data_IF_896812491298
#
_entry.id   IF_896812491298
#
_cell.length_a   1.000
_cell.length_b   1.000
_cell.length_c   1.000
_cell.angle_alpha   90.00
_cell.angle_beta   90.00
_cell.angle_gamma   90.00
#
_symmetry.space_group_name_H-M   'P 1'
#
loop_
_entity.id
_entity.type
_entity.pdbx_description
1 polymer ?
#
# COMPACT_ATOMS: atom_id res chain seq x y z
N UNK A 1 -13.97 -9.94 -20.30
CA UNK A 1 -15.02 -9.10 -19.45
C UNK A 1 -14.31 -7.74 -19.61
N UNK A 2 -15.42 -6.81 -20.08
CA UNK A 2 -15.58 -5.62 -20.37
C UNK A 2 -15.75 -4.71 -19.52
N UNK A 3 -15.53 -5.07 -18.31
CA UNK A 3 -15.87 -3.76 -17.12
C UNK A 3 -14.91 -2.92 -17.03
N UNK A 4 -14.51 -1.90 -17.00
CA UNK A 4 -14.11 -0.65 -16.16
C UNK A 4 -14.69 0.30 -15.38
N UNK A 5 -13.94 0.86 -14.53
CA UNK A 5 -13.98 2.15 -13.95
C UNK A 5 -13.62 3.35 -14.75
N UNK A 6 -14.01 4.46 -14.34
CA UNK A 6 -13.96 6.14 -14.77
C UNK A 6 -13.14 7.04 -13.60
N UNK A 7 -12.11 6.98 -14.29
CA UNK A 7 -11.04 8.02 -13.43
C UNK A 7 -10.24 8.96 -13.92
N UNK A 8 -10.47 9.93 -13.62
CA UNK A 8 -9.88 11.71 -13.80
C UNK A 8 -10.62 11.72 -15.89
N UNK A 9 -11.52 11.16 -15.90
CA UNK A 9 -12.48 11.11 -17.15
C UNK A 9 -11.91 10.01 -17.93
N UNK A 10 -11.32 9.29 -17.65
CA UNK A 10 -10.81 8.47 -18.55
C UNK A 10 -11.45 6.83 -18.22
N UNK A 11 -11.27 6.05 -19.12
CA UNK A 11 -12.23 4.91 -18.93
C UNK A 11 -11.34 3.71 -19.11
N UNK A 12 -10.91 3.12 -17.74
CA UNK A 12 -9.35 2.21 -17.60
C UNK A 12 -10.32 0.74 -17.08
N UNK A 13 -9.71 -0.03 -18.05
CA UNK A 13 -10.01 -1.80 -18.07
C UNK A 13 -9.72 -2.34 -16.39
N UNK A 14 -10.51 -2.91 -16.40
CA UNK A 14 -10.28 -4.02 -15.03
C UNK A 14 -9.52 -4.61 -14.90
N UNK A 15 -8.71 -5.66 -14.03
CA UNK A 15 -8.08 -6.45 -14.38
C UNK A 15 -8.31 -7.91 -13.20
N UNK A 16 -7.93 -8.60 -13.05
CA UNK A 16 -8.07 -9.78 -12.44
C UNK A 16 -6.45 -9.71 -11.47
N UNK A 17 -6.68 -10.41 -9.64
CA UNK A 17 -5.59 -10.20 -9.13
C UNK A 17 -4.43 -11.73 -8.74
N UNK A 18 -3.43 -11.62 -8.23
CA UNK A 18 -2.63 -12.86 -8.54
C UNK A 18 -3.58 -13.80 -7.72
N UNK A 19 -4.18 -13.40 -7.08
CA UNK A 19 -5.26 -14.53 -6.11
C UNK A 19 -6.25 -15.24 -6.66
N UNK A 20 -6.80 -14.44 -7.95
CA UNK A 20 -7.83 -14.96 -9.03
C UNK A 20 -7.17 -15.78 -9.26
N UNK A 21 -5.86 -15.76 -10.54
CA UNK A 21 -5.04 -16.42 -10.85
C UNK A 21 -4.70 -17.98 -10.41
N UNK A 22 -4.59 -18.09 -8.99
CA UNK A 22 -4.26 -18.73 -8.33
C UNK A 22 -5.35 -19.89 -8.09
N UNK A 23 -6.31 -19.29 -7.54
CA UNK A 23 -7.87 -19.98 -7.73
C UNK A 23 -8.66 -20.60 -8.74
N UNK A 24 -8.07 -19.88 -9.74
CA UNK A 24 -8.41 -20.51 -11.35
C UNK A 24 -7.77 -22.22 -11.31
N UNK A 25 -6.44 -21.39 -11.15
CA UNK A 25 -5.58 -22.47 -11.89
C UNK A 25 -5.65 -23.47 -11.23
N UNK A 26 -5.57 -23.18 -10.07
CA UNK A 26 -5.60 -24.19 -8.58
C UNK A 26 -7.04 -25.13 -8.85
N UNK A 27 -8.68 -24.93 -9.49
CA UNK A 27 -9.57 -25.12 -9.73
C UNK A 27 -9.50 -26.22 -11.29
N UNK A 28 -9.17 -25.82 -12.26
CA UNK A 28 -8.56 -26.39 -13.45
C UNK A 28 -7.64 -27.42 -13.03
N UNK A 29 -6.48 -27.33 -12.50
CA UNK A 29 -5.42 -28.80 -12.50
C UNK A 29 -6.25 -29.66 -11.37
N UNK A 30 -7.06 -29.41 -10.53
CA UNK A 30 -8.15 -30.02 -9.07
C UNK A 30 -9.13 -30.67 -10.23
N UNK A 31 -9.90 -30.25 -11.41
CA UNK A 31 -10.66 -30.82 -12.30
C UNK A 31 -10.26 -31.92 -12.78
N UNK A 32 -8.88 -31.73 -14.02
CA UNK A 32 -8.06 -32.20 -14.67
C UNK A 32 -7.44 -33.50 -14.17
N UNK A 33 -7.32 -33.51 -12.76
CA UNK A 33 -6.87 -34.35 -11.92
C UNK A 33 -8.21 -35.56 -11.72
N UNK A 34 -9.11 -34.88 -11.19
CA UNK A 34 -10.01 -36.10 -10.90
C UNK A 34 -11.18 -36.63 -11.98
N UNK A 35 -11.01 -36.01 -12.81
CA UNK A 35 -11.89 -36.09 -13.63
C UNK A 35 -11.38 -36.64 -14.82
N UNK A 36 -10.04 -36.64 -15.23
CA UNK A 36 -8.90 -37.50 -16.32
C UNK A 36 -9.17 -36.38 -17.75
N UNK A 37 -9.95 -35.48 -17.74
CA UNK A 37 -10.64 -34.52 -19.14
C UNK A 37 -9.78 -33.23 -18.84
N UNK A 38 -9.41 -32.46 -19.93
CA UNK A 38 -8.50 -31.36 -20.32
C UNK A 38 -9.23 -30.64 -20.36
N UNK A 39 -9.11 -29.33 -19.82
CA UNK A 39 -10.07 -27.90 -19.34
C UNK A 39 -9.16 -27.21 -19.99
N UNK A 40 -9.59 -26.26 -20.85
CA UNK A 40 -8.85 -25.02 -21.58
C UNK A 40 -9.17 -23.76 -21.32
N UNK A 41 -10.39 -23.69 -20.49
CA UNK A 41 -11.22 -22.62 -19.78
C UNK A 41 -11.77 -23.04 -18.50
N UNK A 42 -11.61 -21.70 -17.42
CA UNK A 42 -12.23 -22.23 -15.89
C UNK A 42 -12.74 -21.10 -15.43
N UNK A 43 -14.34 -21.05 -15.19
CA UNK A 43 -15.10 -20.12 -14.38
C UNK A 43 -14.81 -19.71 -13.14
N UNK A 44 -14.36 -18.85 -12.80
CA UNK A 44 -14.36 -18.17 -11.19
C UNK A 44 -15.22 -17.51 -10.73
N UNK A 45 -15.93 -17.60 -10.07
CA UNK A 45 -16.81 -16.22 -9.06
C UNK A 45 -15.46 -16.07 -7.92
N UNK A 46 -15.19 -14.21 -8.06
CA UNK A 46 -14.52 -13.32 -7.30
C UNK A 46 -15.28 -12.84 -5.80
N UNK A 47 -14.51 -12.98 -4.97
CA UNK A 47 -15.09 -12.26 -3.81
C UNK A 47 -16.16 -10.88 -4.04
N UNK A 48 -15.45 -9.93 -5.48
CA UNK A 48 -16.07 -9.27 -5.82
C UNK A 48 -17.92 -9.58 -6.14
N UNK A 49 -17.90 -10.77 -6.44
CA UNK A 49 -19.25 -11.10 -7.34
C UNK A 49 -19.63 -11.09 -8.71
N UNK A 50 -18.52 -10.84 -9.17
CA UNK A 50 -17.68 -10.83 -10.97
C UNK A 50 -17.06 -12.22 -11.38
N UNK A 51 -18.14 -12.70 -12.05
CA UNK A 51 -17.78 -14.12 -13.20
C UNK A 51 -16.78 -14.36 -13.83
N UNK A 52 -15.39 -14.68 -13.48
CA UNK A 52 -14.40 -14.72 -14.60
C UNK A 52 -14.26 -15.61 -15.62
N UNK A 53 -13.80 -15.47 -16.93
CA UNK A 53 -13.76 -17.18 -17.60
C UNK A 53 -12.64 -16.70 -18.06
N UNK A 54 -11.42 -17.78 -17.65
CA UNK A 54 -9.88 -17.93 -18.07
C UNK A 54 -9.48 -18.70 -18.53
N UNK A 55 -8.39 -18.51 -19.47
CA UNK A 55 -7.84 -19.02 -20.21
C UNK A 55 -6.68 -19.84 -19.62
N UNK A 56 -6.90 -21.64 -19.61
CA UNK A 56 -5.63 -22.57 -18.75
C UNK A 56 -4.77 -22.73 -19.78
N UNK A 57 -3.37 -22.55 -19.76
CA UNK A 57 -2.20 -22.97 -20.32
C UNK A 57 -1.33 -23.40 -19.60
N UNK A 58 -0.30 -23.93 -19.89
CA UNK A 58 0.74 -24.67 -19.56
C UNK A 58 0.46 -25.69 -18.67
N UNK A 59 0.05 -26.59 -19.41
CA UNK A 59 -1.11 -27.65 -18.83
C UNK A 59 -0.12 -28.80 -19.07
N UNK A 60 0.34 -29.60 -17.81
CA UNK A 60 0.97 -30.09 -17.60
C UNK A 60 0.82 -31.88 -16.86
N UNK A 61 0.48 -33.22 -17.25
CA UNK A 61 0.07 -34.04 -16.30
C UNK A 61 0.63 -35.29 -16.15
N UNK A 62 0.94 -35.84 -14.86
CA UNK A 62 1.24 -36.95 -14.73
C UNK A 62 0.10 -38.24 -13.89
N UNK A 63 0.35 -39.34 -13.85
CA UNK A 63 -0.41 -39.69 -13.06
C UNK A 63 -0.82 -38.98 -12.03
N UNK A 64 -0.44 -38.62 -10.89
CA UNK A 64 -0.58 -38.34 -9.82
C UNK A 64 -0.66 -36.73 -9.49
N UNK A 65 -0.05 -36.10 -10.79
CA UNK A 65 -0.13 -34.79 -10.13
C UNK A 65 -0.78 -33.65 -11.80
N UNK A 66 -1.36 -32.82 -11.77
CA UNK A 66 -1.83 -31.99 -12.88
C UNK A 66 -1.22 -30.64 -12.55
N UNK A 67 -0.91 -29.93 -13.02
CA UNK A 67 0.24 -28.79 -13.02
C UNK A 67 -0.54 -27.63 -14.40
N UNK A 68 -1.16 -26.46 -13.95
CA UNK A 68 -1.63 -25.43 -15.05
C UNK A 68 -1.39 -24.15 -14.40
N UNK A 69 -1.51 -23.29 -15.51
CA UNK A 69 -1.37 -21.43 -14.85
C UNK A 69 -2.30 -20.95 -15.82
N UNK A 70 -2.42 -19.62 -15.09
CA UNK A 70 -3.41 -18.55 -15.69
C UNK A 70 -2.34 -17.09 -15.53
N UNK A 71 -2.77 -16.57 -16.91
CA UNK A 71 -1.82 -15.38 -17.50
C UNK A 71 -2.41 -14.53 -16.49
N UNK A 72 -1.80 -13.45 -15.87
CA UNK A 72 -2.08 -12.52 -15.18
C UNK A 72 -2.80 -11.35 -16.19
N UNK A 73 -3.95 -10.32 -15.83
CA UNK A 73 -4.42 -9.38 -16.54
C UNK A 73 -4.43 -8.52 -15.73
N UNK A 74 -3.60 -7.29 -15.54
CA UNK A 74 -4.24 -6.24 -14.50
C UNK A 74 -4.70 -4.97 -15.04
N UNK A 75 -5.51 -5.37 -16.42
CA UNK A 75 -6.48 -4.07 -17.01
C UNK A 75 -5.21 -3.40 -17.69
N UNK A 76 -5.58 -1.91 -16.85
CA UNK A 76 -5.22 -0.90 -17.00
C UNK A 76 -3.96 -0.11 -16.09
N UNK A 77 -4.13 -1.33 -15.09
CA UNK A 77 -3.05 -0.82 -13.84
C UNK A 77 -2.26 -0.91 -14.02
N UNK A 78 -0.72 -0.23 -14.00
CA UNK A 78 1.05 -0.44 -14.18
C UNK A 78 1.55 -0.96 -13.23
N UNK A 79 0.74 -2.45 -12.68
CA UNK A 79 0.99 -3.27 -11.84
C UNK A 79 2.27 -4.43 -12.54
N UNK A 80 3.71 -4.23 -12.05
CA UNK A 80 4.52 -4.99 -12.73
C UNK A 80 4.53 -6.58 -12.53
N UNK A 81 3.20 -7.23 -11.86
CA UNK A 81 3.02 -8.53 -11.87
C UNK A 81 2.16 -8.63 -13.02
N UNK A 82 1.96 -7.48 -14.22
CA UNK A 82 0.41 -8.21 -15.41
C UNK A 82 1.95 -9.16 -16.04
N UNK A 83 0.65 -9.75 -17.19
CA UNK A 83 1.53 -10.77 -17.62
C UNK A 83 1.81 -12.14 -16.95
N UNK A 84 2.14 -11.96 -15.68
CA UNK A 84 2.94 -13.07 -15.21
C UNK A 84 2.08 -14.38 -15.35
N UNK A 85 2.71 -15.45 -15.07
CA UNK A 85 1.87 -16.67 -14.64
C UNK A 85 1.92 -16.87 -13.76
N UNK A 86 0.79 -17.30 -13.30
CA UNK A 86 0.94 -18.65 -12.04
C UNK A 86 0.40 -19.50 -12.13
N UNK A 87 1.19 -20.66 -11.66
CA UNK A 87 0.87 -21.70 -11.43
C UNK A 87 0.34 -22.41 -10.32
N UNK A 88 -0.79 -23.64 -10.42
CA UNK A 88 -0.78 -24.58 -9.71
C UNK A 88 -1.15 -25.69 -10.18
N UNK A 89 0.61 -26.75 -9.32
CA UNK A 89 -0.09 -28.01 -9.31
C UNK A 89 -0.44 -28.98 -8.74
N UNK A 90 -1.96 -30.23 -8.40
CA UNK A 90 -2.77 -30.44 -7.60
C UNK A 90 -2.42 -32.17 -7.82
N UNK A 91 -1.83 -32.64 -6.48
CA UNK A 91 -1.54 -33.56 -6.35
C UNK A 91 -2.31 -34.42 -4.91
N UNK A 92 -2.63 -35.70 -5.35
CA UNK A 92 -3.14 -36.15 -4.60
C UNK A 92 -2.37 -37.07 -3.05
N UNK A 93 -3.40 -36.84 -1.78
CA UNK A 93 -2.89 -37.11 -0.54
C UNK A 93 -3.48 -38.33 -0.14
N UNK A 94 -2.98 -38.83 0.91
CA UNK A 94 -3.51 -39.72 2.12
C UNK A 94 -4.65 -39.17 2.87
N UNK A 95 -4.27 -37.20 3.45
CA UNK A 95 -4.86 -36.92 4.56
C UNK A 95 -5.95 -36.13 3.61
N UNK A 96 -7.15 -36.75 3.91
CA UNK A 96 -8.43 -35.75 3.36
C UNK A 96 -8.22 -33.84 3.77
N UNK A 97 -8.63 -33.45 2.48
CA UNK A 97 -8.91 -32.09 2.80
C UNK A 97 -8.05 -31.38 1.83
N UNK A 98 -7.91 -29.88 1.69
CA UNK A 98 -7.15 -29.50 0.85
C UNK A 98 -6.18 -28.40 1.73
N UNK A 99 -4.55 -29.20 1.51
CA UNK A 99 -3.23 -28.21 1.71
C UNK A 99 -3.23 -27.26 0.71
N UNK A 100 -2.67 -26.28 1.23
CA UNK A 100 -1.98 -24.77 0.08
C UNK A 100 -0.85 -24.33 0.59
N UNK A 101 0.18 -24.75 -0.67
CA UNK A 101 1.90 -24.26 -0.25
C UNK A 101 2.01 -23.09 -1.28
N UNK A 102 3.24 -22.18 -0.96
CA UNK A 102 3.70 -21.91 -2.25
C UNK A 102 5.04 -22.48 -2.85
N UNK A 103 5.31 -22.44 -3.65
CA UNK A 103 6.58 -22.86 -4.56
C UNK A 103 7.63 -21.70 -5.34
N UNK A 104 8.22 -22.21 -6.36
CA UNK A 104 8.85 -21.22 -6.72
C UNK A 104 8.55 -19.89 -7.17
N UNK A 105 9.17 -18.86 -6.52
CA UNK A 105 8.12 -17.13 -7.12
C UNK A 105 7.51 -17.15 -6.38
N UNK A 106 6.95 -17.98 -4.92
CA UNK A 106 5.96 -17.38 -4.51
C UNK A 106 6.58 -16.96 -2.91
N UNK A 107 6.67 -15.67 -2.41
CA UNK A 107 7.54 -15.32 -0.93
C UNK A 107 7.28 -15.70 0.13
N UNK A 108 8.17 -16.21 0.99
CA UNK A 108 8.02 -16.71 2.21
C UNK A 108 7.68 -15.20 3.27
N UNK A 109 7.05 -15.46 4.43
CA UNK A 109 6.99 -14.17 5.17
C UNK A 109 8.11 -15.11 6.23
N UNK A 110 8.80 -13.63 6.68
CA UNK A 110 9.93 -13.70 8.00
C UNK A 110 9.95 -12.88 9.03
N UNK A 111 8.71 -12.04 8.76
CA UNK A 111 8.59 -10.99 9.83
C UNK A 111 7.03 -11.07 10.44
N UNK A 112 6.64 -10.61 11.56
CA UNK A 112 5.61 -10.62 12.54
C UNK A 112 4.41 -9.63 11.76
N UNK A 113 3.17 -9.23 11.91
CA UNK A 113 2.27 -8.60 11.64
C UNK A 113 2.09 -8.28 10.10
N UNK A 114 2.30 -9.38 9.12
CA UNK A 114 1.59 -9.61 8.02
C UNK A 114 -0.02 -10.54 8.21
N UNK A 115 0.10 -10.64 6.94
CA UNK A 115 -1.41 -11.98 7.25
C UNK A 115 -1.22 -13.17 7.59
N UNK A 116 -0.06 -13.83 6.98
CA UNK A 116 0.43 -14.84 7.24
C UNK A 116 1.05 -14.84 8.42
N UNK A 117 1.40 -15.81 9.15
CA UNK A 117 2.74 -16.42 10.19
C UNK A 117 3.97 -16.30 9.75
N UNK A 118 4.89 -16.10 10.30
CA UNK A 118 6.33 -16.43 9.59
C UNK A 118 6.87 -17.97 9.31
N UNK A 119 7.44 -18.22 8.37
CA UNK A 119 7.32 -19.62 7.53
C UNK A 119 6.66 -19.60 6.78
N UNK A 120 5.34 -19.12 7.17
CA UNK A 120 4.22 -19.61 5.85
C UNK A 120 4.54 -18.78 4.29
N UNK A 121 3.99 -19.49 3.74
CA UNK A 121 4.08 -18.84 2.44
C UNK A 121 3.15 -17.18 1.91
N UNK A 122 3.48 -16.62 1.40
CA UNK A 122 2.72 -15.20 1.19
C UNK A 122 1.41 -15.16 0.37
N UNK A 123 0.68 -15.95 0.76
CA UNK A 123 -0.33 -16.26 0.22
C UNK A 123 -1.40 -15.77 1.17
N UNK A 124 -2.02 -14.73 0.78
CA UNK A 124 -2.91 -14.28 1.98
C UNK A 124 -4.58 -15.13 1.99
N UNK A 125 -4.83 -14.55 3.07
CA UNK A 125 -6.31 -15.46 3.72
C UNK A 125 -7.01 -15.32 2.41
N UNK A 126 -7.49 -14.26 2.03
CA UNK A 126 -8.66 -14.13 0.67
C UNK A 126 -7.84 -15.18 -0.17
N UNK A 127 -7.00 -15.41 -0.67
CA UNK A 127 -7.06 -16.01 -2.12
C UNK A 127 -6.23 -17.71 -1.56
N UNK A 128 -6.31 -17.76 -0.19
CA UNK A 128 -6.44 -19.01 0.45
C UNK A 128 -7.65 -19.83 0.67
N UNK A 129 -8.49 -18.91 0.89
CA UNK A 129 -10.41 -19.27 0.98
C UNK A 129 -10.65 -19.52 -0.35
N UNK A 130 -9.87 -18.54 -1.55
CA UNK A 130 -10.78 -18.74 -2.94
C UNK A 130 -9.89 -20.17 -3.17
N UNK A 131 -8.95 -20.26 -3.11
CA UNK A 131 -8.12 -21.48 -3.68
C UNK A 131 -9.10 -23.12 -3.12
N UNK A 132 -9.20 -22.86 -1.80
CA UNK A 132 -10.00 -24.02 -1.29
C UNK A 132 -11.11 -24.12 -1.40
N UNK A 133 -11.97 -23.60 -1.73
CA UNK A 133 -13.15 -23.30 -1.98
C UNK A 133 -13.55 -23.82 -3.24
N UNK A 134 -12.65 -23.09 -4.00
CA UNK A 134 -13.16 -23.76 -5.73
C UNK A 134 -12.34 -25.45 -6.16
N UNK A 135 -11.26 -25.81 -5.20
CA UNK A 135 -11.04 -27.04 -5.28
C UNK A 135 -11.44 -27.94 -4.34
N UNK A 136 -12.34 -27.59 -3.24
CA UNK A 136 -13.75 -28.57 -2.74
C UNK A 136 -15.19 -28.80 -3.20
N UNK A 137 -15.20 -27.16 -4.27
CA UNK A 137 -16.18 -27.20 -5.36
C UNK A 137 -15.99 -28.31 -6.40
N UNK A 138 -14.94 -28.53 -6.96
CA UNK A 138 -14.43 -29.73 -7.98
C UNK A 138 -14.83 -31.36 -7.29
N UNK A 139 -14.16 -30.64 -6.11
CA UNK A 139 -13.92 -32.47 -4.80
C UNK A 139 -15.38 -32.96 -4.54
N UNK A 140 -16.21 -32.01 -4.64
CA UNK A 140 -17.76 -32.28 -4.23
C UNK A 140 -18.62 -32.77 -5.49
N UNK A 141 -17.57 -32.03 -6.57
CA UNK A 141 -18.72 -32.32 -8.12
C UNK A 141 -18.08 -33.80 -8.31
N UNK A 142 -16.81 -34.41 -8.54
CA UNK A 142 -16.65 -35.59 -8.63
C UNK A 142 -16.90 -36.61 -7.45
N UNK A 143 -17.19 -36.30 -6.21
CA UNK A 143 -17.35 -37.61 -5.24
C UNK A 143 -15.98 -38.10 -4.84
N UNK A 144 -15.07 -36.83 -5.11
CA UNK A 144 -13.82 -37.33 -4.02
C UNK A 144 -13.74 -37.05 -2.87
N UNK A 145 -13.71 -37.96 -2.10
CA UNK A 145 -13.37 -37.75 -0.39
C UNK A 145 -12.02 -38.09 0.27
N UNK A 146 -11.28 -37.90 -0.64
CA UNK A 146 -9.37 -38.00 -0.34
C UNK A 146 -9.17 -36.68 -0.38
N UNK A 147 -7.58 -36.25 -0.14
CA UNK A 147 -7.18 -35.27 0.45
C UNK A 147 -6.25 -34.84 -1.06
N UNK A 148 -6.40 -33.55 -1.31
CA UNK A 148 -5.56 -32.31 -2.12
C UNK A 148 -4.44 -31.69 -1.70
N UNK A 149 -3.46 -31.94 -2.28
CA UNK A 149 -2.66 -30.84 -2.30
C UNK A 149 -2.25 -29.82 -3.43
N UNK A 150 -2.46 -28.76 -3.19
CA UNK A 150 -2.40 -27.41 -3.92
C UNK A 150 -0.69 -26.38 -3.96
N UNK A 151 0.01 -27.08 -4.62
CA UNK A 151 1.66 -25.84 -4.80
C UNK A 151 1.39 -24.74 -5.78
N UNK A 152 0.90 -23.50 -5.26
CA UNK A 152 0.94 -22.36 -6.07
C UNK A 152 2.46 -21.92 -6.31
N UNK A 153 2.73 -21.31 -7.75
CA UNK A 153 3.81 -20.80 -8.22
C UNK A 153 3.87 -19.60 -9.10
N UNK A 154 4.63 -18.86 -9.20
CA UNK A 154 5.09 -17.33 -10.37
C UNK A 154 6.33 -17.63 -10.18
N UNK A 155 6.90 -18.25 -11.46
CA UNK A 155 8.19 -18.62 -11.65
C UNK A 155 9.32 -17.28 -11.57
N UNK A 156 8.37 -16.34 -12.64
CA UNK A 156 9.28 -14.89 -12.73
C UNK A 156 9.40 -13.86 -11.14
N UNK A 157 8.77 -14.73 -10.35
CA UNK A 157 8.15 -13.86 -9.42
C UNK A 157 9.13 -13.54 -8.06
N UNK A 158 10.41 -14.19 -7.94
CA UNK A 158 11.48 -13.78 -7.65
C UNK A 158 12.19 -12.19 -7.99
N UNK A 159 12.17 -11.91 -9.46
CA UNK A 159 12.74 -11.23 -10.02
C UNK A 159 11.58 -9.99 -9.67
N UNK A 160 10.37 -10.18 -10.20
CA UNK A 160 9.41 -9.16 -9.51
C UNK A 160 9.48 -8.77 -8.47
N UNK A 161 9.31 -9.37 -7.54
CA UNK A 161 9.34 -9.01 -5.83
C UNK A 161 10.49 -8.14 -6.10
N UNK A 162 11.59 -7.94 -6.07
CA UNK A 162 12.51 -6.71 -6.21
C UNK A 162 11.90 -5.25 -6.74
N UNK A 163 10.67 -5.50 -7.76
CA UNK A 163 10.10 -3.72 -7.61
C UNK A 163 9.21 -3.93 -6.46
N UNK A 164 8.54 -4.13 -5.92
CA UNK A 164 7.42 -4.51 -5.10
C UNK A 164 8.12 -3.89 -3.75
N UNK A 165 6.44 -3.92 -2.75
CA UNK A 165 6.86 -3.36 -1.22
C UNK A 165 7.62 -5.28 -0.55
N UNK A 166 7.47 -5.91 -1.45
CA UNK A 166 7.92 -7.31 -0.60
C UNK A 166 9.07 -7.33 0.12
N UNK A 167 9.91 -6.98 -0.53
CA UNK A 167 11.34 -6.96 0.52
C UNK A 167 11.54 -5.80 1.96
N UNK A 168 10.79 -4.98 2.01
CA UNK A 168 10.68 -3.87 2.91
C UNK A 168 9.51 -4.97 4.01
N UNK A 169 8.77 -5.24 3.83
CA UNK A 169 7.88 -5.88 4.37
C UNK A 169 8.28 -7.45 5.05
N UNK A 170 9.27 -7.75 4.27
CA UNK A 170 9.89 -9.17 5.14
C UNK A 170 9.66 -10.21 4.38
N UNK A 171 8.72 -9.95 3.17
CA UNK A 171 8.70 -11.42 2.20
C UNK A 171 9.59 -11.42 1.42
N UNK A 172 10.05 -12.89 1.74
CA UNK A 172 11.56 -13.13 0.86
C UNK A 172 11.10 -14.22 -0.22
N UNK A 173 12.18 -13.99 -1.40
CA UNK A 173 11.74 -15.28 -2.61
C UNK A 173 10.94 -15.18 -3.28
N UNK A 174 10.23 -14.19 -3.47
CA UNK A 174 9.19 -14.66 -4.20
C UNK A 174 8.01 -12.98 -4.22
N UNK A 175 6.67 -12.78 -4.83
CA UNK A 175 5.69 -12.22 -4.96
C UNK A 175 4.86 -12.74 -3.93
N UNK A 176 3.99 -12.07 -3.12
CA UNK A 176 2.47 -12.26 -2.58
C UNK A 176 1.55 -12.65 -3.45
N UNK A 177 0.73 -13.30 -3.13
CA UNK A 177 -0.77 -13.90 -4.08
C UNK A 177 -1.81 -13.34 -3.62
N UNK A 178 -1.92 -12.37 -3.86
CA UNK A 178 -3.00 -10.94 -2.86
C UNK A 178 -4.14 -10.94 -3.84
N UNK A 179 -4.87 -10.35 -2.78
CA UNK A 179 -6.70 -9.48 -3.87
C UNK A 179 -7.33 -10.25 -3.06
N UNK A 180 -8.43 -8.59 -2.56
CA UNK A 180 -9.49 -8.87 -1.30
C UNK A 180 -10.52 -9.42 -1.80
N UNK A 181 -10.80 -8.75 -3.56
CA UNK A 181 -11.92 -8.73 -4.07
C UNK A 181 -11.85 -9.39 -5.27
N UNK A 182 -10.73 -9.87 -5.65
CA UNK A 182 -10.57 -10.74 -6.79
C UNK A 182 -10.28 -9.93 -7.68
N UNK A 183 -10.48 -9.01 -8.19
CA UNK A 183 -10.76 -7.68 -8.95
C UNK A 183 -9.45 -6.19 -8.94
N UNK A 184 -8.65 -6.28 -9.86
CA UNK A 184 -7.89 -4.96 -9.70
C UNK A 184 -8.14 -3.97 -10.27
N UNK A 185 -8.63 -2.85 -9.55
CA UNK A 185 -8.88 -1.36 -10.01
C UNK A 185 -7.87 -0.55 -10.05
N UNK A 186 -7.61 -0.58 -11.42
CA UNK A 186 -6.78 0.73 -11.73
C UNK A 186 -6.77 1.93 -10.97
N UNK A 187 -5.23 1.97 -10.78
CA UNK A 187 -5.22 3.61 -9.60
C UNK A 187 -5.89 3.20 -8.67
N UNK A 188 -6.02 2.60 -7.52
CA UNK A 188 -6.75 2.64 -6.51
C UNK A 188 -6.11 3.26 -5.19
N UNK A 189 -6.91 3.86 -4.77
CA UNK A 189 -6.24 4.71 -3.87
C UNK A 189 -6.65 3.99 -2.55
N UNK A 190 -7.75 2.97 -2.48
CA UNK A 190 -7.66 2.06 -1.52
C UNK A 190 -6.46 1.46 -1.22
N UNK A 191 -5.93 0.72 -2.72
CA UNK A 191 -4.66 -0.71 -2.21
C UNK A 191 -3.25 0.55 -1.79
N UNK A 192 -3.36 1.73 -1.98
CA UNK A 192 -2.39 2.43 -1.50
C UNK A 192 -2.46 2.66 0.07
N UNK A 193 -3.80 3.14 0.45
CA UNK A 193 -4.23 3.15 1.76
C UNK A 193 -4.03 1.78 2.37
N UNK A 194 -4.49 0.19 1.82
CA UNK A 194 -4.17 -0.94 2.29
C UNK A 194 -2.49 -1.14 2.61
N UNK A 195 -1.52 -1.13 1.68
CA UNK A 195 -0.42 -1.10 1.89
C UNK A 195 0.69 -0.35 2.79
N UNK A 196 -0.44 1.17 3.36
CA UNK A 196 0.30 1.50 4.32
C UNK A 196 -0.25 0.83 5.78
N UNK A 197 -0.98 0.86 5.67
CA UNK A 197 -2.08 -0.28 6.94
C UNK A 197 -1.23 -1.26 7.17
N UNK A 198 -0.81 -2.46 6.12
CA UNK A 198 -0.07 -3.42 6.49
C UNK A 198 1.39 -3.15 6.74
N UNK A 199 2.16 -2.31 6.47
CA UNK A 199 3.44 -1.58 6.66
C UNK A 199 3.46 -1.18 8.22
N UNK A 200 2.61 -0.38 8.26
CA UNK A 200 2.02 0.15 9.79
C UNK A 200 1.70 -1.19 11.00
N UNK A 201 1.06 -2.07 10.68
CA UNK A 201 0.81 -3.52 11.40
C UNK A 201 2.33 -3.83 11.45
N UNK A 202 2.98 -4.31 10.46
CA UNK A 202 4.06 -5.10 10.67
C UNK A 202 5.52 -4.55 11.60
N UNK A 203 5.15 -3.01 11.44
CA UNK A 203 6.32 -2.34 12.22
C UNK A 203 5.76 -2.60 14.04
N UNK A 204 4.22 -2.40 13.82
CA UNK A 204 3.65 -2.45 15.70
C UNK A 204 4.14 -3.94 15.83
N UNK A 205 3.84 -4.64 14.95
CA UNK A 205 3.83 -6.06 15.46
C UNK A 205 5.64 -6.24 15.62
N UNK A 206 6.74 -5.80 15.26
CA UNK A 206 8.25 -6.18 15.23
C UNK A 206 8.20 -4.85 16.59
N UNK A 207 7.78 -4.37 17.56
CA UNK A 207 7.96 -3.82 19.12
C UNK A 207 7.73 -2.24 18.19
N UNK A 208 8.06 -1.92 17.07
CA UNK A 208 7.80 -0.35 17.23
C UNK A 208 6.34 0.41 18.33
N UNK A 209 6.93 1.39 18.98
CA UNK A 209 6.03 2.28 19.70
C UNK A 209 6.14 3.41 19.45
N UNK A 210 6.76 3.90 18.34
CA UNK A 210 7.04 5.32 17.36
C UNK A 210 7.08 5.01 15.72
N UNK A 211 6.47 5.35 15.12
CA UNK A 211 6.75 5.58 13.56
C UNK A 211 7.15 7.43 13.26
N UNK A 212 8.07 6.72 11.90
CA UNK A 212 8.02 7.59 11.16
C UNK A 212 7.29 7.94 9.78
N UNK A 213 6.36 8.98 9.90
CA UNK A 213 5.86 9.45 8.62
C UNK A 213 6.53 9.87 7.84
N UNK A 214 6.33 10.12 6.29
CA UNK A 214 6.58 10.62 5.64
C UNK A 214 5.24 10.51 4.29
N UNK A 215 5.03 11.58 3.25
CA UNK A 215 3.97 11.83 2.29
C UNK A 215 4.49 11.96 0.80
N UNK A 216 6.12 11.20 0.64
CA UNK A 216 6.54 11.07 -0.55
C UNK A 216 8.01 11.31 -0.27
N UNK A 217 8.53 10.93 -1.73
CA UNK A 217 10.00 10.57 -2.00
C UNK A 217 10.93 11.92 -1.41
N UNK A 218 10.59 13.27 -1.36
CA UNK A 218 11.37 14.16 -1.09
C UNK A 218 11.23 14.21 0.40
N UNK A 219 10.80 13.70 1.47
CA UNK A 219 10.91 13.30 2.71
C UNK A 219 11.79 12.43 3.00
N UNK A 220 11.49 11.40 2.29
CA UNK A 220 12.60 9.91 2.11
C UNK A 220 14.71 10.84 2.00
N UNK A 221 14.41 11.68 1.18
CA UNK A 221 15.68 12.18 0.96
C UNK A 221 15.87 13.37 1.83
N UNK A 222 15.27 13.98 2.65
CA UNK A 222 15.58 15.11 3.36
C UNK A 222 15.24 14.04 5.09
N UNK A 223 15.04 13.17 5.00
CA UNK A 223 15.18 12.27 6.29
C UNK A 223 17.07 11.82 6.13
N UNK A 224 17.11 10.92 4.89
CA UNK A 224 18.61 10.68 4.85
C UNK A 224 19.89 11.83 4.76
N UNK A 225 19.36 13.13 4.08
CA UNK A 225 20.49 14.19 4.29
C UNK A 225 20.46 14.93 5.59
N UNK A 226 19.50 15.27 5.89
CA UNK A 226 19.15 16.28 7.13
C UNK A 226 19.34 15.63 8.71
N UNK A 227 18.52 14.36 8.34
CA UNK A 227 18.37 13.69 9.62
C UNK A 227 19.43 12.74 10.07
N UNK A 228 19.76 12.25 8.91
CA UNK A 228 20.63 10.89 8.90
C UNK A 228 20.37 9.69 9.64
N UNK A 229 19.13 9.45 9.30
CA UNK A 229 18.37 8.38 9.34
C UNK A 229 18.07 7.37 7.87
N UNK A 230 18.18 6.07 8.14
CA UNK A 230 17.70 5.26 7.05
C UNK A 230 16.26 5.55 6.17
N UNK A 231 16.08 6.15 5.16
CA UNK A 231 14.49 6.61 4.42
C UNK A 231 13.98 5.06 4.76
N UNK A 232 14.07 4.40 4.44
CA UNK A 232 13.42 2.88 4.95
C UNK A 232 12.94 2.71 6.43
N UNK A 233 13.82 3.76 7.43
CA UNK A 233 12.92 3.53 9.06
C UNK A 233 11.37 4.61 8.97
N UNK A 234 10.94 4.90 7.83
CA UNK A 234 9.83 5.85 7.56
C UNK A 234 9.03 4.79 6.56
N UNK A 235 7.72 5.17 7.10
CA UNK A 235 6.21 4.48 6.06
C UNK A 235 6.32 5.72 5.57
N UNK A 236 6.15 5.29 3.71
CA UNK A 236 5.47 6.37 3.17
C UNK A 236 3.94 6.73 3.01
N UNK A 237 3.52 7.33 3.32
CA UNK A 237 1.67 7.62 3.36
C UNK A 237 1.51 8.44 1.88
N UNK A 238 2.04 8.69 1.07
CA UNK A 238 1.57 9.22 -0.07
C UNK A 238 0.58 10.41 0.67
N UNK A 239 -0.57 10.64 -0.43
CA UNK A 239 -1.29 11.97 0.56
C UNK A 239 -2.21 11.38 1.68
N UNK A 240 -2.19 10.36 2.15
CA UNK A 240 -3.31 9.70 2.95
C UNK A 240 -2.29 9.72 4.37
N UNK A 241 -2.47 10.83 5.16
CA UNK A 241 -1.64 10.89 6.24
C UNK A 241 -2.44 10.83 7.33
N UNK A 242 -4.23 11.33 6.81
CA UNK A 242 -5.09 11.39 7.52
C UNK A 242 -5.26 9.53 8.02
N UNK A 243 -5.57 9.09 7.38
CA UNK A 243 -5.98 7.37 7.20
C UNK A 243 -4.45 7.19 7.86
N UNK A 244 -2.92 6.93 7.79
CA UNK A 244 -1.86 6.67 8.19
C UNK A 244 -1.82 6.85 9.81
N UNK A 245 -2.35 8.04 10.25
CA UNK A 245 -2.51 8.58 11.64
C UNK A 245 -3.63 7.87 12.62
N UNK A 246 -4.90 7.65 11.54
CA UNK A 246 -5.65 6.98 12.13
C UNK A 246 -5.21 5.67 12.60
N UNK A 247 -4.92 4.69 11.72
CA UNK A 247 -4.51 3.75 11.66
C UNK A 247 -3.23 3.27 12.70
N UNK A 248 -2.40 4.10 12.82
CA UNK A 248 -1.66 4.39 14.37
C UNK A 248 -1.96 3.86 15.10
N UNK A 249 -3.22 5.34 15.69
CA UNK A 249 -3.48 5.22 16.79
C UNK A 249 -4.05 4.03 16.84
N UNK A 250 -5.25 2.70 16.07
CA UNK A 250 -5.83 2.17 16.40
C UNK A 250 -4.97 0.71 16.58
N UNK A 251 -3.53 0.96 15.91
CA UNK A 251 -2.66 -0.19 16.33
C UNK A 251 -1.70 -0.23 17.62
N UNK A 252 -2.47 1.25 18.51
CA UNK A 252 -1.56 1.78 19.85
C UNK A 252 -0.37 2.19 19.91
N UNK A 253 0.08 2.96 19.00
CA UNK A 253 1.32 3.83 18.48
C UNK A 253 1.32 4.68 19.91
N UNK A 254 2.39 4.92 20.30
CA UNK A 254 2.41 5.60 21.53
C UNK A 254 3.06 7.41 20.77
N UNK A 255 3.68 7.37 19.75
CA UNK A 255 3.57 8.12 18.90
C UNK A 255 4.29 8.13 17.54
N UNK A 256 3.92 9.33 16.80
CA UNK A 256 3.80 9.29 15.45
C UNK A 256 4.87 10.74 14.89
N UNK A 257 6.04 10.87 14.08
CA UNK A 257 6.59 11.58 13.57
C UNK A 257 6.17 11.95 12.24
N UNK A 258 5.53 12.96 11.61
CA UNK A 258 5.73 13.59 10.25
C UNK A 258 6.67 14.10 9.81
N UNK A 259 7.66 13.72 8.67
CA UNK A 259 8.62 14.51 7.80
C UNK A 259 8.03 14.53 6.70
N UNK A 260 7.64 16.20 6.31
CA UNK A 260 7.26 16.12 4.76
C UNK A 260 7.83 17.54 4.17
N UNK A 261 7.66 17.66 2.52
CA UNK A 261 7.65 18.57 2.70
C UNK A 261 6.13 19.87 2.54
N UNK A 262 6.60 21.03 3.16
CA UNK A 262 5.81 22.56 2.98
C UNK A 262 4.28 21.90 1.91
N UNK A 263 4.89 21.78 0.98
CA UNK A 263 3.38 21.85 -0.48
C UNK A 263 2.70 21.18 -0.16
N UNK A 264 2.95 19.88 1.09
CA UNK A 264 2.14 18.83 1.56
C UNK A 264 1.73 19.13 2.77
N UNK A 265 2.94 19.41 3.66
CA UNK A 265 2.62 19.87 5.40
C UNK A 265 1.79 21.31 5.55
N UNK A 266 1.40 21.93 5.01
CA UNK A 266 1.32 23.40 4.75
C UNK A 266 -0.20 23.18 5.02
N UNK A 267 -0.80 22.04 4.32
CA UNK A 267 -2.59 21.73 4.47
C UNK A 267 -2.84 21.63 5.39
N UNK A 268 -2.15 21.02 6.24
CA UNK A 268 -2.83 20.33 7.87
C UNK A 268 -2.47 21.64 8.66
N UNK A 269 -2.04 22.48 8.14
CA UNK A 269 -2.39 23.86 8.85
C UNK A 269 -3.72 24.19 9.08
N UNK A 270 -4.54 23.96 8.30
CA UNK A 270 -5.88 23.81 7.57
C UNK A 270 -7.09 22.64 7.54
N UNK A 271 -6.34 22.01 8.79
CA UNK A 271 -6.57 20.34 8.83
C UNK A 271 -7.74 19.58 7.74
N UNK A 272 -6.24 19.51 6.53
CA UNK A 272 -6.64 18.86 5.58
C UNK A 272 -5.62 17.41 5.52
N UNK A 273 -6.66 16.43 5.51
CA UNK A 273 -5.61 15.07 6.61
C UNK A 273 -5.19 14.19 4.54
N UNK A 274 -5.69 14.46 3.47
CA UNK A 274 -5.43 14.20 2.55
C UNK A 274 -5.08 15.05 1.78
N UNK A 275 -3.65 14.93 1.28
CA UNK A 275 -2.93 16.36 0.45
C UNK A 275 -2.63 16.13 -1.08
N UNK A 276 -3.68 15.70 -1.40
CA UNK A 276 -3.74 15.35 -3.10
C UNK A 276 -4.78 16.80 -3.46
N UNK A 277 -4.18 17.41 -4.62
CA UNK A 277 -4.28 18.48 -5.20
C UNK A 277 -5.89 18.48 -5.45
N UNK A 278 -6.69 17.37 -6.02
CA UNK A 278 -7.83 17.05 -6.19
C UNK A 278 -9.13 17.25 -5.15
N UNK A 279 -8.43 17.36 -4.07
CA UNK A 279 -8.75 17.07 -2.49
C UNK A 279 -9.01 18.48 -2.15
N UNK A 280 -8.41 19.45 -2.56
CA UNK A 280 -8.38 20.90 -2.97
C UNK A 280 -6.90 21.72 -2.57
N UNK A 281 -6.60 22.53 -2.91
CA UNK A 281 -5.15 23.47 -2.66
C UNK A 281 -5.31 24.97 -2.22
N UNK A 282 -5.36 24.49 -0.91
CA UNK A 282 -5.56 26.22 0.58
C UNK A 282 -3.81 26.40 0.80
N UNK A 283 -3.01 25.76 -0.30
CA UNK A 283 -1.40 26.21 0.52
C UNK A 283 -1.49 28.02 0.85
N UNK A 284 -1.66 28.56 -0.52
CA UNK A 284 -1.09 30.18 -0.53
C UNK A 284 -2.30 30.63 0.16
N UNK A 285 -3.40 30.32 0.25
CA UNK A 285 -4.65 30.75 1.43
C UNK A 285 -4.09 30.63 2.42
N UNK A 286 -3.54 29.59 2.92
CA UNK A 286 -3.18 29.21 4.30
C UNK A 286 -1.96 30.32 4.11
N UNK A 287 -0.95 29.94 4.22
CA UNK A 287 0.18 31.35 3.92
C UNK A 287 -0.20 32.43 3.90
N UNK A 288 -1.10 32.91 3.12
CA UNK A 288 -1.58 34.84 2.76
C UNK A 288 -2.38 35.21 4.30
N UNK A 289 -3.54 34.23 4.58
CA UNK A 289 -3.78 34.38 5.85
C UNK A 289 -3.18 34.49 7.17
N UNK A 290 -2.55 33.80 7.43
CA UNK A 290 -1.35 33.81 8.73
C UNK A 290 -0.24 35.14 8.24
N UNK A 291 -0.01 35.55 7.19
CA UNK A 291 0.37 36.61 6.94
C UNK A 291 0.14 37.92 7.17
N UNK A 292 -1.34 38.25 6.37
CA UNK A 292 -2.04 38.90 6.30
C UNK A 292 -2.20 39.30 8.37
N UNK A 293 -2.60 38.49 9.20
CA UNK A 293 -2.80 38.24 10.30
C UNK A 293 -1.67 39.07 11.23
N UNK A 294 -0.91 38.86 10.45
CA UNK A 294 0.91 39.33 11.10
C UNK A 294 1.32 40.68 10.20
N UNK A 295 0.44 41.22 9.82
CA UNK A 295 0.25 42.90 9.24
C UNK A 295 1.39 42.39 7.94
N UNK A 296 1.22 41.90 7.11
CA UNK A 296 1.53 41.64 5.77
C UNK A 296 0.80 42.64 4.67
N UNK A 297 0.81 43.56 4.06
CA UNK A 297 0.43 44.49 3.15
C UNK A 297 -0.44 44.03 2.54
N UNK A 298 -1.70 43.97 2.15
CA UNK A 298 -2.69 43.95 1.23
C UNK A 298 -2.26 43.58 -0.66
N UNK A 299 -1.56 44.50 -0.87
CA UNK A 299 -1.06 44.11 -1.96
C UNK A 299 -0.04 43.15 -2.08
N UNK A 300 0.59 42.82 -0.93
CA UNK A 300 1.77 41.68 -1.28
C UNK A 300 0.92 40.48 -0.42
N UNK A 301 -0.20 40.47 0.24
CA UNK A 301 -0.89 39.05 0.25
C UNK A 301 -1.60 38.73 -0.94
N UNK A 302 -2.22 39.65 -2.08
CA UNK A 302 -2.66 39.41 -2.98
C UNK A 302 -1.14 38.70 -3.88
N UNK A 303 -0.10 39.12 -3.91
CA UNK A 303 1.44 38.46 -4.25
C UNK A 303 1.12 36.99 -4.28
N UNK A 304 1.13 37.12 -2.71
CA UNK A 304 1.31 35.47 -1.80
C UNK A 304 -0.04 34.67 -2.55
N UNK A 305 -1.49 35.07 -3.01
CA UNK A 305 -2.38 34.14 -3.55
C UNK A 305 -1.71 33.36 -5.02
N UNK A 306 -1.33 34.61 -5.75
CA UNK A 306 -1.11 34.54 -7.05
C UNK A 306 0.52 33.13 -7.14
N UNK A 307 1.52 33.38 -5.71
CA UNK A 307 2.27 32.14 -6.34
C UNK A 307 2.27 30.46 -6.47
N UNK A 308 2.37 30.57 -7.34
CA UNK A 308 2.68 28.82 -7.75
C UNK A 308 2.89 27.68 -6.46
N UNK A 309 4.37 28.00 -6.47
CA UNK A 309 5.15 27.08 -4.86
C UNK A 309 4.89 27.51 -3.51
N UNK A 310 4.95 27.27 -2.76
CA UNK A 310 5.30 27.90 -1.41
C UNK A 310 6.85 28.52 -1.38
N UNK A 311 7.75 27.98 -2.27
CA UNK A 311 8.99 28.57 -1.93
C UNK A 311 8.54 29.93 -2.64
N UNK A 312 8.15 30.33 -3.74
CA UNK A 312 7.80 32.15 -4.19
C UNK A 312 7.08 32.57 -2.98
N UNK A 313 6.35 31.97 -2.35
CA UNK A 313 5.79 32.40 -1.01
C UNK A 313 6.77 32.89 0.43
N UNK A 314 7.55 32.44 0.57
CA UNK A 314 8.35 31.98 1.11
C UNK A 314 9.61 32.75 0.54
N UNK A 315 9.59 33.25 -0.10
CA UNK A 315 10.47 34.64 -0.46
C UNK A 315 9.76 35.66 -0.18
N UNK A 316 8.37 35.76 -0.32
CA UNK A 316 8.11 37.54 -0.42
C UNK A 316 7.64 37.55 0.99
N UNK A 317 7.82 36.58 2.23
CA UNK A 317 7.66 36.65 3.58
C UNK A 317 9.18 37.09 3.93
N UNK A 318 10.27 36.49 3.30
CA UNK A 318 11.38 36.86 4.03
C UNK A 318 11.75 38.81 3.63
N UNK A 319 11.29 38.55 2.51
CA UNK A 319 11.20 40.07 2.12
C UNK A 319 11.25 41.47 2.97
N UNK A 320 9.59 40.80 3.10
CA UNK A 320 8.73 41.47 4.43
C UNK A 320 9.19 41.50 6.16
N UNK A 321 9.73 40.49 6.24
CA UNK A 321 10.47 40.03 7.53
C UNK A 321 9.52 39.14 8.47
N UNK A 322 8.22 38.52 7.74
CA UNK A 322 7.39 38.02 8.17
C UNK A 322 7.41 36.16 8.51
N UNK A 323 8.98 36.00 7.12
CA UNK A 323 9.22 34.51 7.36
C UNK A 323 9.23 33.57 8.92
N UNK A 324 9.78 33.98 9.77
CA UNK A 324 10.00 33.38 10.93
C UNK A 324 8.68 33.22 11.72
N UNK A 325 7.64 34.52 11.77
CA UNK A 325 6.50 34.33 12.32
C UNK A 325 5.21 33.54 11.62
N UNK A 326 5.67 33.76 10.61
CA UNK A 326 4.07 33.26 9.70
C UNK A 326 4.56 31.43 9.96
N UNK A 327 5.63 30.83 9.88
CA UNK A 327 6.42 29.93 9.90
C UNK A 327 5.92 29.08 11.27
N UNK A 328 6.63 29.83 12.55
CA UNK A 328 5.67 29.64 13.68
C UNK A 328 3.96 29.36 13.70
N UNK A 329 3.37 30.48 13.31
CA UNK A 329 1.62 30.22 13.28
C UNK A 329 1.69 28.86 12.51
N UNK A 330 2.08 28.93 11.44
CA UNK A 330 1.78 27.26 10.33
C UNK A 330 2.45 26.29 11.51
N UNK A 331 3.35 26.17 12.26
CA UNK A 331 3.95 25.15 13.08
C UNK A 331 3.03 24.87 14.28
N UNK A 332 1.78 25.73 14.71
CA UNK A 332 1.23 26.12 15.99
C UNK A 332 -0.23 25.24 15.27
N UNK A 333 -0.95 25.54 13.96
CA UNK A 333 -1.79 25.33 13.50
C UNK A 333 -1.80 23.90 13.40
N UNK A 334 -0.59 23.20 12.63
CA UNK A 334 -0.21 21.88 12.05
C UNK A 334 -0.30 21.11 13.59
N UNK A 335 0.55 21.45 14.96
CA UNK A 335 -0.11 20.87 16.06
C UNK A 335 -1.28 21.22 16.55
N UNK A 336 -2.05 21.73 16.76
CA UNK A 336 -3.74 21.77 16.77
C UNK A 336 -4.35 20.95 16.09
N UNK A 337 -4.17 20.84 15.20
CA UNK A 337 -4.88 19.60 14.13
C UNK A 337 -4.41 18.46 14.41
N UNK A 338 -3.05 18.41 14.08
CA UNK A 338 -2.45 16.71 15.19
C UNK A 338 -2.98 16.43 16.49
N UNK A 339 -2.95 17.49 17.53
CA UNK A 339 -3.86 17.05 18.62
C UNK A 339 -4.89 16.43 18.31
N UNK A 340 -5.78 16.98 18.02
CA UNK A 340 -7.45 16.94 17.52
C UNK A 340 -7.65 15.46 16.54
N UNK A 341 -6.75 14.93 15.99
CA UNK A 341 -6.94 13.84 14.84
C UNK A 341 -6.11 12.44 15.81
N UNK A 342 -5.26 12.93 16.51
CA UNK A 342 -4.28 11.64 17.26
C UNK A 342 -4.86 11.84 18.79
N UNK A 343 -5.40 12.57 19.59
CA UNK A 343 -6.32 12.60 20.47
C UNK A 343 -4.90 12.40 21.75
N UNK A 344 -4.66 10.94 22.37
CA UNK A 344 -3.52 10.20 23.28
C UNK A 344 -2.63 10.05 22.62
N UNK A 345 -2.51 9.76 21.36
CA UNK A 345 -1.07 9.49 20.85
C UNK A 345 -0.22 10.90 20.56
N UNK A 346 1.12 10.32 21.17
CA UNK A 346 2.14 11.66 20.67
C UNK A 346 2.26 11.88 19.18
N UNK A 347 1.89 13.47 18.40
CA UNK A 347 2.15 13.51 17.59
C UNK A 347 3.31 14.80 17.10
N UNK A 348 4.18 14.59 15.91
CA UNK A 348 4.71 16.38 15.71
C UNK A 348 4.96 15.79 14.73
N UNK A 349 5.58 17.51 13.71
CA UNK A 349 6.10 17.35 12.62
C UNK A 349 7.10 18.17 12.43
N UNK A 350 7.91 17.71 11.31
CA UNK A 350 9.19 18.84 10.55
C UNK A 350 8.45 19.05 8.92
N UNK A 351 8.50 20.51 9.14
CA UNK A 351 8.07 20.90 7.65
C UNK A 351 9.41 21.44 7.32
N UNK A 352 9.65 20.96 5.79
CA UNK A 352 11.11 21.50 5.11
C UNK A 352 10.64 21.82 3.57
N UNK A 353 11.76 22.61 3.13
CA UNK A 353 11.72 22.95 1.86
C UNK A 353 12.47 22.11 1.21
N UNK A 354 13.20 22.52 0.09
CA UNK A 354 14.22 22.31 -0.84
C UNK A 354 15.01 22.88 -0.99
N UNK A 355 14.65 24.57 -1.18
CA UNK A 355 15.21 25.61 -1.68
C UNK A 355 16.02 26.19 -0.08
N UNK A 356 15.16 26.00 1.20
CA UNK A 356 15.26 26.92 2.59
C UNK A 356 15.57 25.80 3.63
N UNK A 357 16.21 24.34 3.01
CA UNK A 357 16.09 23.00 4.00
C UNK A 357 15.39 23.30 5.25
N UNK A 358 15.21 22.75 6.73
CA UNK A 358 14.31 22.83 7.64
C UNK A 358 13.30 24.10 7.62
N UNK A 359 12.13 24.23 7.64
CA UNK A 359 11.66 25.28 8.03
C UNK A 359 11.05 25.63 9.49
N UNK A 360 10.43 24.73 9.87
CA UNK A 360 9.59 24.63 11.09
C UNK A 360 9.46 23.59 11.93
N UNK A 361 9.14 23.49 13.30
CA UNK A 361 8.77 21.85 13.66
C UNK A 361 7.63 22.56 14.47
N UNK A 362 6.70 21.38 15.15
CA UNK A 362 5.67 21.46 16.41
C UNK A 362 6.68 21.24 17.21
N UNK A 363 5.84 21.17 18.63
CA UNK A 363 6.52 21.53 19.96
C UNK A 363 7.63 19.82 20.07
N UNK A 364 6.48 19.22 20.05
CA UNK A 364 6.90 17.51 20.31
C UNK A 364 7.92 17.00 19.37
N UNK A 365 8.34 17.34 17.91
CA UNK A 365 8.66 16.90 17.13
C UNK A 365 9.90 16.41 17.19
N UNK A 366 11.06 17.18 17.95
CA UNK A 366 12.25 17.28 18.75
C UNK A 366 12.63 15.56 19.29
N UNK A 367 11.23 15.70 20.66
CA UNK A 367 11.46 14.67 21.21
C UNK A 367 10.99 13.03 20.95
N UNK A 368 10.21 13.16 19.79
CA UNK A 368 9.79 12.14 18.62
C UNK A 368 10.92 11.71 18.35
N UNK A 369 11.73 12.84 17.53
CA UNK A 369 12.83 12.30 16.52
C UNK A 369 13.82 11.31 17.68
N UNK A 370 14.09 11.94 18.69
CA UNK A 370 14.89 11.58 19.47
C UNK A 370 14.94 9.86 19.87
N UNK A 371 13.35 9.75 20.38
CA UNK A 371 13.14 8.28 20.74
C UNK A 371 12.65 7.71 19.75
N UNK A 372 12.59 8.01 18.31
CA UNK A 372 12.78 7.43 16.68
C UNK A 372 14.20 7.00 16.58
N UNK A 373 14.84 7.72 16.95
CA UNK A 373 16.33 7.70 16.20
C UNK A 373 16.86 6.28 17.86
N UNK A 374 16.36 6.33 18.77
CA UNK A 374 16.85 5.52 19.84
C UNK A 374 16.53 4.09 20.12
N UNK A 375 15.48 4.09 19.34
CA UNK A 375 14.89 2.56 19.17
C UNK A 375 14.88 1.74 17.46
#
# INVERSE_FOLDING_TARGET
>A
MEEYVIKDGKRLRLGYTTGSCAAAAAKAAAWMLLTGHEKRTIDLLTPKGVALTLDVIEIMRTPDTVSCAIRKDSGDDPDVTHDTLVFAAVQRTETPGVTIDGGAGVGRVTKRGLDQPVGAAAINSVPRRMIRENVEEVMRLCDYCGGLAVMISAPEGEALAKKTFNPRLGIVGGISILGTTGIVEPMSEQALVDTIHVELRQRRANGADYVLLTPGNYGADFIRASIGLDPRTAVLTSNFIGDALEHCRALGFRGALLVGHIGKLVKLAGGMWNTHSKCGDCRMELIAAHAAALGLPPARVEEVLDCATCDDALRILKEEQLYDAVLARLAERIEFHLAHKCGEMAAGAIVFSKEYGRLCRTSRAQELLGTIMEG
#
